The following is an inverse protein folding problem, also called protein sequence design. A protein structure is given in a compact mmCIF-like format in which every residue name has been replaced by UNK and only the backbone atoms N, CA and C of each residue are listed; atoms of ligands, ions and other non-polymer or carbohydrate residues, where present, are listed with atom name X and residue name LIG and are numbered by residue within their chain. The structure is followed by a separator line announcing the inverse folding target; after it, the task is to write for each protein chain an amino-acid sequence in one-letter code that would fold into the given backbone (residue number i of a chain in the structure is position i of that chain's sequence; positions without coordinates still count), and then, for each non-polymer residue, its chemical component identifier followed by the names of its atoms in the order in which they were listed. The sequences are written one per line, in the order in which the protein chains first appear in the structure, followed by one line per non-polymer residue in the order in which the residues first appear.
data_IF_054488823766
#
_entry.id   IF_054488823766
#
_cell.length_a   1.000
_cell.length_b   1.000
_cell.length_c   1.000
_cell.angle_alpha   90.00
_cell.angle_beta   90.00
_cell.angle_gamma   90.00
#
_symmetry.space_group_name_H-M   'P 1'
#
loop_
_entity.id
_entity.type
_entity.pdbx_description
1 polymer ?
#
# COMPACT_ATOMS: atom_id res chain seq x y z
N UNK A 1 -10.19 -13.14 5.51
CA UNK A 1 -10.02 -12.35 6.76
C UNK A 1 -8.69 -12.86 7.73
N UNK A 2 -7.63 -12.04 8.42
CA UNK A 2 -6.56 -12.23 8.91
C UNK A 2 -6.85 -11.67 10.21
N UNK A 3 -6.42 -13.06 11.37
CA UNK A 3 -6.42 -12.59 12.89
C UNK A 3 -4.97 -12.24 13.18
N UNK A 4 -4.63 -11.06 13.63
CA UNK A 4 -3.71 -9.95 14.03
C UNK A 4 -3.61 -11.10 15.74
N UNK A 5 -2.08 -11.05 15.70
CA UNK A 5 -1.77 -11.41 17.49
C UNK A 5 -2.19 -10.33 18.49
N UNK A 6 -2.68 -9.09 18.57
CA UNK A 6 -3.49 -8.69 19.24
C UNK A 6 -4.90 -9.01 19.61
N UNK A 7 -5.28 -10.27 18.24
CA UNK A 7 -7.06 -10.36 18.69
C UNK A 7 -7.55 -10.19 17.88
N UNK A 8 -7.08 -8.92 16.96
CA UNK A 8 -8.39 -8.25 16.11
C UNK A 8 -8.45 -9.04 14.43
N UNK A 9 -9.16 -8.66 13.90
CA UNK A 9 -9.17 -9.18 12.98
C UNK A 9 -9.06 -8.37 11.39
N UNK A 10 -8.11 -8.55 10.40
CA UNK A 10 -8.00 -7.92 9.55
C UNK A 10 -8.11 -8.05 8.16
N UNK A 11 -9.06 -7.20 7.06
CA UNK A 11 -9.27 -7.26 6.07
C UNK A 11 -8.36 -7.60 5.29
N UNK A 12 -8.33 -8.91 4.28
CA UNK A 12 -7.44 -8.70 3.43
C UNK A 12 -7.91 -9.46 2.33
N UNK A 13 -8.21 -8.64 1.08
CA UNK A 13 -8.48 -8.94 -0.22
C UNK A 13 -7.27 -9.87 -0.64
N UNK A 14 -7.99 -10.93 -1.33
CA UNK A 14 -6.69 -11.72 -2.66
C UNK A 14 -7.01 -10.78 -4.19
N UNK A 15 -5.35 -10.09 -4.14
CA UNK A 15 -5.78 -9.43 -5.55
C UNK A 15 -4.37 -10.13 -6.40
N UNK A 16 -4.51 -11.44 -6.00
CA UNK A 16 -3.50 -12.35 -6.81
C UNK A 16 -3.54 -11.83 -8.38
N UNK A 17 -4.55 -12.36 -8.60
CA UNK A 17 -4.64 -12.41 -10.72
C UNK A 17 -5.09 -10.64 -11.17
N UNK A 18 -5.74 -10.33 -9.92
CA UNK A 18 -5.38 -8.73 -10.37
C UNK A 18 -4.08 -7.69 -10.62
N UNK A 19 -3.14 -8.32 -9.63
CA UNK A 19 -1.68 -7.87 -9.67
C UNK A 19 -0.63 -8.45 -10.64
N UNK A 20 -1.68 -9.65 -10.84
CA UNK A 20 -0.83 -10.51 -12.55
C UNK A 20 -1.23 -9.89 -13.74
N UNK A 21 -2.18 -9.39 -13.93
CA UNK A 21 -2.67 -8.57 -15.12
C UNK A 21 -2.36 -6.91 -14.69
N UNK A 22 -1.82 -6.56 -13.77
CA UNK A 22 -1.52 -5.41 -13.45
C UNK A 22 0.00 -5.18 -14.16
N UNK A 23 0.59 -3.79 -14.87
CA UNK A 23 1.96 -3.96 -15.44
C UNK A 23 2.60 -2.86 -14.20
N UNK A 24 4.04 -3.50 -14.11
CA UNK A 24 4.60 -3.01 -12.45
C UNK A 24 5.04 -1.76 -12.77
N UNK A 25 4.86 -0.64 -12.15
CA UNK A 25 5.71 0.69 -12.29
C UNK A 25 7.04 0.00 -12.08
N UNK A 26 8.17 1.09 -12.30
CA UNK A 26 9.40 0.49 -12.11
C UNK A 26 10.04 2.23 -11.34
N UNK A 27 8.98 2.80 -11.07
CA UNK A 27 9.69 3.88 -9.98
C UNK A 27 10.86 3.69 -9.35
N UNK A 28 11.51 4.38 -9.94
CA UNK A 28 13.55 4.73 -9.17
C UNK A 28 12.93 5.21 -7.68
N UNK A 29 13.48 3.96 -6.85
CA UNK A 29 13.90 4.44 -5.73
C UNK A 29 15.31 4.38 -5.91
N UNK A 30 15.66 5.55 -4.55
CA UNK A 30 17.13 6.37 -4.62
C UNK A 30 17.51 5.10 -3.98
N UNK A 31 18.53 4.97 -4.13
CA UNK A 31 20.26 4.03 -3.70
C UNK A 31 19.92 4.24 -1.83
N UNK A 32 20.24 3.24 -1.33
CA UNK A 32 20.34 3.45 0.11
C UNK A 32 21.47 3.70 0.25
N UNK A 33 22.46 3.52 -0.17
CA UNK A 33 23.87 4.19 0.47
C UNK A 33 23.75 5.62 0.08
N UNK A 34 22.82 6.11 -0.75
CA UNK A 34 22.94 7.93 -0.87
C UNK A 34 21.85 8.23 0.42
N UNK A 35 20.98 7.53 0.57
CA UNK A 35 20.27 8.00 1.81
C UNK A 35 21.20 7.90 3.20
N UNK A 36 21.85 6.86 3.06
CA UNK A 36 22.58 6.85 4.33
C UNK A 36 23.82 8.31 4.61
N UNK A 37 24.37 8.32 3.65
CA UNK A 37 25.44 9.22 3.31
C UNK A 37 25.19 10.36 3.27
N UNK A 38 23.76 10.64 3.08
CA UNK A 38 22.92 12.17 3.17
C UNK A 38 22.46 12.79 4.17
N UNK A 39 22.77 11.25 5.57
CA UNK A 39 22.15 11.38 6.47
C UNK A 39 22.89 11.53 7.56
N UNK A 40 24.07 11.27 6.91
CA UNK A 40 25.53 10.65 8.34
C UNK A 40 26.14 12.20 8.72
N UNK A 41 26.66 11.66 9.25
CA UNK A 41 27.28 13.39 10.63
C UNK A 41 26.25 14.19 11.18
N UNK A 42 24.74 14.05 10.92
CA UNK A 42 24.09 14.81 11.72
C UNK A 42 23.51 14.15 13.11
N UNK A 43 23.77 14.84 14.45
CA UNK A 43 23.97 14.57 15.40
C UNK A 43 22.26 14.07 16.21
N UNK A 44 21.33 14.47 15.04
CA UNK A 44 19.71 13.96 15.85
C UNK A 44 19.37 13.48 14.43
N UNK A 45 18.58 12.21 14.59
CA UNK A 45 17.88 11.67 13.33
C UNK A 45 16.22 11.43 14.23
N UNK A 46 15.11 11.84 13.50
CA UNK A 46 14.07 11.73 13.82
C UNK A 46 12.90 10.95 12.42
N UNK A 47 12.50 9.59 12.71
CA UNK A 47 11.80 8.98 11.94
C UNK A 47 9.83 9.44 12.16
N UNK A 48 9.49 9.31 11.28
CA UNK A 48 8.33 9.66 11.18
C UNK A 48 7.83 8.67 10.17
N UNK A 49 6.35 8.02 10.99
CA UNK A 49 5.86 6.85 10.17
C UNK A 49 3.93 7.26 9.83
N UNK A 50 3.86 7.21 8.11
CA UNK A 50 2.95 7.50 7.79
C UNK A 50 2.06 6.31 8.21
N UNK A 51 1.32 6.59 9.49
CA UNK A 51 0.04 5.59 10.26
C UNK A 51 -0.76 5.22 8.95
N UNK A 52 -0.83 3.89 8.43
CA UNK A 52 -2.10 3.56 7.44
C UNK A 52 -1.99 4.67 5.97
N UNK A 53 -0.65 4.72 5.74
CA UNK A 53 -0.15 5.45 4.91
C UNK A 53 -1.14 5.43 3.48
N UNK A 54 -1.29 4.08 2.90
CA UNK A 54 -1.85 3.75 1.70
C UNK A 54 -3.30 4.32 1.78
N UNK A 55 -4.01 4.17 2.96
CA UNK A 55 -5.49 4.46 3.04
C UNK A 55 -5.36 6.02 3.26
N UNK A 56 -4.44 6.20 2.90
CA UNK A 56 -4.54 8.15 3.02
C UNK A 56 -4.79 8.45 1.44
N UNK A 57 -3.80 7.71 0.27
CA UNK A 57 -3.88 8.02 -0.56
C UNK A 57 -5.28 7.27 -1.37
N UNK A 58 -6.04 8.69 -2.32
CA UNK A 58 -7.12 8.09 -3.12
C UNK A 58 -6.85 7.60 -4.49
N UNK A 59 -7.83 6.70 -4.74
CA UNK A 59 -7.76 5.40 -5.86
C UNK A 59 -8.67 6.33 -6.68
N UNK A 60 -7.63 6.53 -8.49
CA UNK A 60 -7.91 7.12 -9.41
C UNK A 60 -9.72 6.88 -9.94
N UNK A 61 -10.62 7.43 -9.98
CA UNK A 61 -11.88 7.03 -10.28
C UNK A 61 -12.18 6.25 -11.24
N UNK A 62 -11.41 5.91 -12.27
CA UNK A 62 -11.71 4.55 -12.68
C UNK A 62 -10.98 3.32 -12.80
N UNK A 63 -10.44 3.15 -11.56
CA UNK A 63 -9.21 2.10 -10.60
C UNK A 63 -10.10 2.05 -9.62
N UNK A 64 -11.13 2.30 -8.86
CA UNK A 64 -11.81 1.68 -7.64
C UNK A 64 -12.45 0.56 -8.43
N UNK A 65 -13.11 0.50 -9.52
CA UNK A 65 -14.16 -1.06 -9.52
C UNK A 65 -12.80 -1.56 -9.86
N UNK A 66 -12.03 -1.65 -10.00
CA UNK A 66 -10.68 -3.03 -10.25
C UNK A 66 -10.24 -3.50 -8.79
N UNK A 67 -10.73 -2.56 -7.95
CA UNK A 67 -10.38 -2.84 -6.45
C UNK A 67 -11.53 -4.03 -5.34
N UNK A 68 -12.72 -3.91 -6.51
CA UNK A 68 -13.83 -4.48 -5.71
C UNK A 68 -13.49 -6.14 -4.90
N UNK A 69 -14.39 -6.06 -4.10
CA UNK A 69 -14.27 -7.25 -3.30
C UNK A 69 -15.32 -8.18 -3.12
N UNK A 70 -15.76 -8.92 -2.65
CA UNK A 70 -17.28 -9.72 -2.10
C UNK A 70 -17.31 -10.26 -1.04
N UNK A 71 -18.15 -10.00 -0.52
CA UNK A 71 -18.38 -10.14 1.06
C UNK A 71 -20.22 -10.58 0.47
N UNK A 72 -20.18 -10.84 2.01
CA UNK A 72 -21.60 -11.76 2.21
C UNK A 72 -22.52 -10.70 2.30
N UNK A 73 -22.53 -9.33 2.31
CA UNK A 73 -23.45 -8.38 2.90
C UNK A 73 -23.47 -7.47 0.76
N UNK A 74 -22.77 -7.98 -0.19
CA UNK A 74 -22.31 -7.56 -1.16
C UNK A 74 -20.99 -7.32 -1.25
N UNK A 75 -20.82 -6.61 -3.07
CA UNK A 75 -19.78 -5.93 -3.69
C UNK A 75 -19.13 -4.55 -3.31
N UNK A 76 -18.23 -4.60 -3.03
CA UNK A 76 -17.65 -3.27 -2.42
C UNK A 76 -16.43 -3.16 -3.13
N UNK A 77 -15.88 -1.78 -3.31
CA UNK A 77 -15.14 -1.42 -3.87
C UNK A 77 -14.15 0.15 -2.83
N UNK A 78 -12.82 0.15 -2.97
CA UNK A 78 -12.07 0.70 -2.71
C UNK A 78 -12.31 2.28 -3.24
N UNK A 79 -12.15 3.18 -2.49
CA UNK A 79 -11.61 4.31 -3.08
C UNK A 79 -10.44 5.08 -2.10
N UNK A 80 -9.75 4.58 -1.35
CA UNK A 80 -8.31 4.81 -0.86
C UNK A 80 -7.72 3.01 -1.29
N UNK A 81 -6.65 3.83 -1.63
CA UNK A 81 -5.31 2.67 -1.69
C UNK A 81 -5.56 1.70 -0.95
N UNK A 82 -6.18 0.29 -0.91
CA UNK A 82 -6.29 -0.97 -0.08
C UNK A 82 -4.70 -1.40 -0.42
N UNK A 83 -4.25 -2.26 0.67
CA UNK A 83 -3.33 -3.57 0.89
C UNK A 83 -3.30 -4.23 0.16
N UNK A 84 -1.95 -4.95 -0.74
CA UNK A 84 -2.01 -5.69 -1.39
C UNK A 84 -1.87 -5.80 -2.90
N UNK A 85 -1.92 -4.35 -3.37
CA UNK A 85 -1.92 -3.86 -4.66
C UNK A 85 -0.32 -4.07 -4.95
N UNK A 86 -0.18 -4.10 -5.90
CA UNK A 86 1.57 -4.68 -6.69
C UNK A 86 2.27 -3.07 -6.62
N UNK A 87 1.58 -1.60 -7.20
CA UNK A 87 2.00 -0.93 -7.25
C UNK A 87 1.82 0.26 -6.45
N UNK A 88 1.42 -0.42 -4.99
CA UNK A 88 1.12 0.52 -4.19
C UNK A 88 2.27 1.95 -3.22
N UNK A 89 3.12 0.30 -3.32
CA UNK A 89 4.66 1.42 -3.33
C UNK A 89 5.07 2.47 -4.05
N UNK A 90 4.75 2.19 -4.80
CA UNK A 90 5.33 2.95 -6.21
C UNK A 90 4.49 4.45 -6.28
N UNK A 91 3.48 3.58 -5.76
CA UNK A 91 2.58 5.60 -5.42
C UNK A 91 2.95 6.26 -4.18
N UNK A 92 3.12 5.73 -3.18
CA UNK A 92 3.40 6.40 -1.55
C UNK A 92 5.31 6.60 -1.83
#
# INVERSE_FOLDING_TARGET
MVKKANGWWRMCTDYTDLNKACPKDPYPLPSIDRLVDGVSGYALLSFMDAYSGYNQIRMHPSDEEKTAFITEEGVFCYKVMPFGLKNARATY
#
